data_IF_568543248170
#
_entry.id   IF_568543248170
#
_cell.length_a   1.000
_cell.length_b   1.000
_cell.length_c   1.000
_cell.angle_alpha   90.00
_cell.angle_beta   90.00
_cell.angle_gamma   90.00
#
_symmetry.space_group_name_H-M   'P 1'
#
loop_
_entity.id
_entity.type
_entity.pdbx_description
1 polymer ?
#
# COMPACT_ATOMS: atom_id res chain seq x y z
N UNK A 1 -55.68 21.99 21.62
CA UNK A 1 -54.94 20.80 22.12
C UNK A 1 -54.63 19.78 21.60
N UNK A 2 -53.45 19.09 21.27
CA UNK A 2 -52.37 18.26 20.27
C UNK A 2 -52.79 17.68 19.21
N UNK A 3 -52.57 18.09 18.37
CA UNK A 3 -52.79 17.04 16.71
C UNK A 3 -51.76 18.00 15.92
N UNK A 4 -50.93 16.95 15.78
CA UNK A 4 -49.69 17.11 14.81
C UNK A 4 -48.43 16.01 14.32
N UNK A 5 -48.91 14.63 14.01
CA UNK A 5 -48.09 14.35 12.94
C UNK A 5 -46.55 14.13 12.51
N UNK A 6 -45.92 12.78 13.17
CA UNK A 6 -44.84 12.34 12.96
C UNK A 6 -44.67 11.71 11.44
N UNK A 7 -44.44 12.73 10.84
CA UNK A 7 -44.07 11.94 9.56
C UNK A 7 -42.94 12.95 8.58
N UNK A 8 -41.70 13.22 9.12
CA UNK A 8 -40.82 13.75 7.87
C UNK A 8 -39.17 14.14 8.47
N UNK A 9 -38.41 13.25 8.36
CA UNK A 9 -36.96 13.42 8.77
C UNK A 9 -36.19 11.64 8.37
N UNK A 10 -36.41 11.05 6.83
CA UNK A 10 -35.65 10.32 6.51
C UNK A 10 -35.44 10.11 4.61
N UNK A 11 -35.64 11.53 4.72
CA UNK A 11 -35.60 11.67 3.07
C UNK A 11 -34.39 12.98 3.01
N UNK A 12 -33.18 13.63 3.09
CA UNK A 12 -32.23 14.21 3.12
C UNK A 12 -30.71 13.67 3.11
N UNK A 13 -30.33 12.90 2.76
CA UNK A 13 -28.39 13.12 2.73
C UNK A 13 -28.48 12.57 1.24
N UNK A 14 -29.06 11.94 0.07
CA UNK A 14 -28.58 11.55 -1.01
C UNK A 14 -28.03 13.20 -2.08
N UNK A 15 -28.16 14.23 -1.53
CA UNK A 15 -28.22 15.68 -2.54
C UNK A 15 -27.56 16.30 -2.06
N UNK A 16 -25.83 16.14 -2.36
CA UNK A 16 -24.49 16.70 -1.62
C UNK A 16 -23.46 16.46 -2.68
N UNK A 17 -23.77 15.28 -3.59
CA UNK A 17 -22.83 15.14 -4.86
C UNK A 17 -22.95 15.83 -6.28
N UNK A 18 -22.71 17.57 -5.91
CA UNK A 18 -23.19 18.45 -6.91
C UNK A 18 -21.71 18.53 -7.26
N UNK A 19 -21.22 17.86 -8.81
CA UNK A 19 -20.68 18.48 -9.65
C UNK A 19 -19.57 19.38 -9.57
N UNK A 20 -18.59 18.85 -8.91
CA UNK A 20 -17.37 19.88 -9.32
C UNK A 20 -16.78 19.36 -10.61
N UNK A 21 -16.78 20.03 -11.64
CA UNK A 21 -16.51 19.64 -12.57
C UNK A 21 -15.13 19.62 -12.94
N UNK A 22 -14.63 18.86 -13.53
CA UNK A 22 -13.04 17.86 -13.14
C UNK A 22 -11.86 18.11 -14.33
N UNK A 23 -12.42 19.66 -15.28
CA UNK A 23 -11.26 19.14 -16.36
C UNK A 23 -10.30 20.63 -15.47
N UNK A 24 -10.16 21.11 -14.47
CA UNK A 24 -8.94 22.06 -14.03
C UNK A 24 -8.23 21.64 -12.91
N UNK A 25 -8.45 20.69 -12.13
CA UNK A 25 -7.33 19.94 -11.27
C UNK A 25 -6.08 19.00 -11.93
N UNK A 26 -6.20 18.69 -13.11
CA UNK A 26 -5.89 17.78 -13.73
C UNK A 26 -4.46 18.12 -13.99
N UNK A 27 -4.34 19.45 -14.43
CA UNK A 27 -3.42 20.21 -15.30
C UNK A 27 -1.83 20.81 -13.90
N UNK A 28 -1.94 20.71 -13.33
CA UNK A 28 -0.41 20.93 -12.51
C UNK A 28 -0.32 20.29 -11.06
N UNK A 29 -0.20 19.14 -11.27
CA UNK A 29 0.91 18.36 -9.89
C UNK A 29 2.02 17.81 -11.43
N UNK A 30 3.22 18.56 -11.16
CA UNK A 30 4.71 18.26 -11.83
C UNK A 30 4.94 16.68 -11.15
N UNK A 31 5.49 15.87 -11.81
CA UNK A 31 5.78 14.51 -10.75
C UNK A 31 6.48 14.65 -9.98
N UNK A 32 7.01 14.72 -8.65
CA UNK A 32 8.00 14.71 -7.79
C UNK A 32 9.24 14.30 -8.70
N UNK A 33 10.19 15.03 -7.92
CA UNK A 33 11.63 14.99 -8.65
C UNK A 33 11.95 13.72 -7.51
N UNK A 34 11.27 12.39 -7.01
CA UNK A 34 12.13 11.16 -6.80
C UNK A 34 12.28 10.39 -7.26
N UNK A 35 12.14 10.28 -9.02
CA UNK A 35 12.60 9.16 -9.48
C UNK A 35 14.16 8.59 -9.14
N UNK A 36 15.49 9.42 -8.80
CA UNK A 36 16.67 9.07 -8.95
C UNK A 36 16.45 7.96 -7.80
N UNK A 37 15.53 7.75 -6.59
CA UNK A 37 15.77 7.24 -5.71
C UNK A 37 15.52 5.79 -5.94
N UNK A 38 14.33 5.37 -6.68
CA UNK A 38 13.62 4.65 -6.82
C UNK A 38 14.64 3.29 -7.83
N UNK A 39 15.06 4.26 -8.78
CA UNK A 39 16.06 3.51 -9.77
C UNK A 39 17.33 3.16 -9.08
N UNK A 40 17.58 3.64 -7.76
CA UNK A 40 18.56 2.98 -7.04
C UNK A 40 18.74 1.80 -6.43
N UNK A 41 16.98 1.58 -5.92
CA UNK A 41 16.97 0.19 -5.42
C UNK A 41 16.73 -0.96 -6.07
N UNK A 42 16.12 -0.86 -7.39
CA UNK A 42 15.87 -1.77 -8.44
C UNK A 42 17.49 -2.84 -9.05
N UNK A 43 18.57 -1.75 -8.64
CA UNK A 43 20.25 -2.38 -9.30
C UNK A 43 20.80 -3.53 -8.28
N UNK A 44 20.09 -3.54 -7.11
CA UNK A 44 20.72 -4.25 -5.93
C UNK A 44 20.72 -5.80 -6.28
N UNK A 45 19.90 -6.39 -7.04
CA UNK A 45 19.77 -7.43 -7.21
C UNK A 45 20.74 -8.25 -7.90
N UNK A 46 22.13 -7.57 -8.42
CA UNK A 46 23.29 -8.94 -9.10
C UNK A 46 23.80 -9.12 -8.72
N UNK A 47 24.17 -9.26 -8.02
CA UNK A 47 26.01 -9.62 -7.51
C UNK A 47 25.99 -11.24 -6.55
N UNK A 48 25.99 -12.29 -8.00
CA UNK A 48 26.74 -13.38 -7.25
C UNK A 48 28.08 -13.46 -6.96
N UNK A 49 28.28 -14.01 -6.22
CA UNK A 49 29.47 -13.80 -5.86
C UNK A 49 30.35 -15.08 -6.67
N UNK A 50 31.37 -14.42 -7.09
CA UNK A 50 32.50 -15.57 -7.85
C UNK A 50 33.64 -14.36 -7.77
N UNK A 51 34.44 -14.66 -6.69
CA UNK A 51 35.76 -13.74 -6.64
C UNK A 51 37.04 -14.81 -7.24
N UNK A 52 37.22 -14.13 -8.32
CA UNK A 52 38.80 -14.33 -8.94
C UNK A 52 39.40 -13.25 -9.86
N UNK A 53 40.06 -12.79 -8.87
CA UNK A 53 41.58 -12.53 -8.96
C UNK A 53 42.16 -11.45 -9.88
N UNK A 54 42.53 -9.88 -9.77
CA UNK A 54 43.35 -9.06 -10.30
C UNK A 54 43.21 -8.79 -11.56
N UNK A 55 42.43 -7.05 -11.91
CA UNK A 55 43.70 -6.24 -12.94
C UNK A 55 43.12 -5.01 -12.63
N UNK A 56 44.30 -4.16 -12.90
CA UNK A 56 44.66 -2.62 -13.27
C UNK A 56 43.53 -1.55 -12.60
N UNK A 57 43.69 -0.57 -12.43
CA UNK A 57 43.53 1.00 -11.74
C UNK A 57 43.04 1.65 -13.31
N UNK A 58 41.89 1.79 -13.38
CA UNK A 58 41.38 2.81 -13.79
C UNK A 58 40.03 3.55 -13.01
N UNK A 59 40.33 4.99 -12.70
CA UNK A 59 39.74 5.51 -11.88
C UNK A 59 37.93 5.91 -12.77
N UNK A 60 37.49 4.97 -12.57
CA UNK A 60 35.98 5.00 -13.01
C UNK A 60 35.09 5.25 -11.44
N UNK A 61 34.09 5.76 -11.94
CA UNK A 61 33.32 6.79 -10.46
C UNK A 61 32.93 5.28 -10.07
N UNK A 62 33.13 5.24 -8.61
CA UNK A 62 33.49 4.26 -7.38
C UNK A 62 31.16 3.33 -7.30
N UNK A 63 31.10 2.46 -8.02
CA UNK A 63 29.73 1.96 -7.84
C UNK A 63 29.74 1.45 -6.45
N UNK A 64 28.93 2.00 -6.08
CA UNK A 64 28.59 2.11 -4.43
C UNK A 64 28.11 0.62 -4.10
N UNK A 65 29.22 0.33 -3.35
CA UNK A 65 28.64 -1.50 -3.23
C UNK A 65 27.36 -1.79 -2.24
N UNK A 66 26.99 -2.82 -2.46
CA UNK A 66 25.70 -3.26 -2.07
C UNK A 66 25.45 -3.03 -0.44
N UNK A 67 26.21 -3.43 0.10
CA UNK A 67 26.75 -3.36 1.85
C UNK A 67 26.93 -2.19 1.89
N UNK A 68 27.42 -0.99 1.48
CA UNK A 68 27.39 -0.05 2.05
C UNK A 68 25.69 1.10 1.62
N UNK A 69 25.41 0.28 0.73
CA UNK A 69 24.04 1.40 0.37
C UNK A 69 22.74 0.83 1.46
N UNK A 70 23.17 -0.73 1.68
CA UNK A 70 22.30 -1.47 3.12
C UNK A 70 22.44 -0.68 4.21
N UNK A 71 23.49 -0.39 4.29
CA UNK A 71 24.01 0.22 5.95
C UNK A 71 23.59 2.13 5.96
N UNK A 72 23.53 2.31 4.55
CA UNK A 72 22.94 3.45 5.07
C UNK A 72 21.49 4.17 4.96
N UNK A 73 20.65 2.51 4.31
CA UNK A 73 19.66 2.69 4.80
C UNK A 73 19.17 2.10 5.58
N UNK A 74 19.88 1.45 6.55
CA UNK A 74 19.63 0.46 7.82
C UNK A 74 19.84 1.76 9.37
N UNK A 75 20.45 2.94 8.78
CA UNK A 75 21.06 4.16 9.78
C UNK A 75 19.55 4.88 9.63
N UNK A 76 18.60 4.88 9.14
CA UNK A 76 17.69 5.78 8.81
C UNK A 76 16.07 4.79 10.18
N UNK A 77 15.64 5.52 10.74
CA UNK A 77 14.67 4.67 11.97
C UNK A 77 13.87 3.95 11.49
N UNK A 78 13.46 3.24 11.85
CA UNK A 78 13.01 1.97 11.51
C UNK A 78 10.87 2.28 10.80
N UNK A 79 10.20 3.18 11.74
CA UNK A 79 9.07 4.39 11.54
C UNK A 79 9.27 4.79 10.09
N UNK A 80 10.51 5.60 9.77
CA UNK A 80 11.19 6.42 8.76
C UNK A 80 10.57 5.79 7.35
N UNK A 81 11.37 4.59 7.38
CA UNK A 81 11.89 3.15 6.48
C UNK A 81 10.26 2.50 6.04
N UNK A 82 9.59 2.49 7.00
CA UNK A 82 7.86 1.79 7.12
C UNK A 82 7.56 3.07 6.24
N UNK A 83 7.39 4.08 6.45
CA UNK A 83 6.84 5.38 5.65
C UNK A 83 7.08 5.38 4.00
N UNK A 84 8.67 5.50 4.25
CA UNK A 84 9.20 5.09 2.82
C UNK A 84 8.80 4.09 1.36
N UNK A 85 8.99 3.05 2.63
CA UNK A 85 8.31 2.05 2.10
C UNK A 85 6.73 1.92 1.54
N UNK A 86 5.81 2.36 2.45
CA UNK A 86 4.00 2.81 2.21
C UNK A 86 4.54 3.62 1.22
N UNK A 87 5.21 4.64 0.78
CA UNK A 87 4.99 5.85 -0.08
C UNK A 87 5.56 5.12 -1.24
N UNK A 88 6.63 4.08 -1.40
CA UNK A 88 6.57 3.59 -2.51
C UNK A 88 5.53 2.75 -3.41
N UNK A 89 4.90 1.87 -2.30
CA UNK A 89 3.80 1.24 -2.82
C UNK A 89 2.76 1.82 -3.79
N UNK A 90 2.73 3.02 -3.02
CA UNK A 90 1.14 4.11 -3.37
C UNK A 90 1.51 4.29 -4.96
N UNK A 91 2.94 4.87 -5.13
CA UNK A 91 3.79 5.43 -6.51
C UNK A 91 3.13 3.83 -6.89
N UNK A 92 3.59 2.65 -6.60
CA UNK A 92 3.13 1.23 -7.66
C UNK A 92 1.60 0.98 -7.80
N UNK A 93 0.62 1.62 -6.77
CA UNK A 93 -0.59 1.50 -6.52
C UNK A 93 -0.99 2.39 -7.98
N UNK A 94 -0.42 3.32 -8.07
CA UNK A 94 -0.69 4.61 -8.93
C UNK A 94 -0.92 4.28 -10.82
N UNK A 95 0.68 3.46 -10.50
CA UNK A 95 0.86 2.96 -11.79
C UNK A 95 0.18 1.63 -12.23
N UNK A 96 -0.01 0.87 -11.30
CA UNK A 96 -1.20 -0.61 -11.49
C UNK A 96 -2.26 0.29 -11.89
N UNK A 97 -3.33 0.73 -10.99
CA UNK A 97 -4.42 1.64 -11.42
C UNK A 97 -4.57 2.24 -12.66
N UNK A 98 -3.87 3.16 -13.35
CA UNK A 98 -3.88 3.22 -14.35
C UNK A 98 -3.54 2.11 -15.78
N UNK A 99 -2.48 1.16 -15.61
CA UNK A 99 -2.42 0.31 -16.15
C UNK A 99 -3.64 -0.35 -15.99
N UNK A 100 -4.19 -1.07 -15.09
CA UNK A 100 -5.56 -1.88 -15.34
C UNK A 100 -6.88 -0.63 -15.61
N UNK A 101 -6.88 0.12 -15.30
CA UNK A 101 -7.79 1.17 -15.77
C UNK A 101 -7.77 1.23 -17.84
N UNK A 102 -6.52 1.30 -18.39
CA UNK A 102 -6.50 1.33 -19.70
C UNK A 102 -6.69 -0.22 -20.27
N UNK A 103 -6.36 -1.25 -19.62
CA UNK A 103 -6.77 -2.25 -20.22
C UNK A 103 -8.26 -2.84 -20.22
N UNK A 104 -8.90 -2.55 -18.93
CA UNK A 104 -10.09 -2.85 -18.80
C UNK A 104 -10.99 -1.80 -20.14
N UNK A 105 -10.37 -0.76 -19.91
CA UNK A 105 -11.41 0.41 -21.15
C UNK A 105 -10.84 -0.32 -22.94
N UNK A 106 -9.94 -0.66 -22.96
CA UNK A 106 -9.18 -1.24 -23.85
C UNK A 106 -10.03 -2.63 -24.22
N UNK A 107 -10.51 -3.31 -23.27
CA UNK A 107 -10.83 -4.59 -23.44
C UNK A 107 -12.43 -4.59 -23.68
N UNK A 108 -12.88 -3.32 -23.25
CA UNK A 108 -14.24 -3.25 -23.01
C UNK A 108 -14.58 -2.59 -24.52
N UNK A 109 -14.16 -1.23 -24.75
CA UNK A 109 -14.58 -0.87 -26.06
C UNK A 109 -14.59 -1.54 -27.23
N UNK A 110 -13.29 -2.55 -27.10
CA UNK A 110 -13.31 -3.44 -28.15
C UNK A 110 -15.04 -4.38 -28.26
N UNK A 111 -15.72 -4.47 -26.97
CA UNK A 111 -16.98 -5.40 -26.96
C UNK A 111 -18.11 -4.48 -26.65
N UNK A 112 -17.82 -3.24 -26.80
CA UNK A 112 -19.18 -2.21 -26.50
C UNK A 112 -19.95 -1.82 -28.25
N UNK A 113 -19.33 -2.30 -29.26
CA UNK A 113 -19.70 -3.22 -30.24
C UNK A 113 -20.92 -3.85 -30.38
N UNK A 114 -21.13 -4.48 -29.51
CA UNK A 114 -21.52 -6.05 -29.22
C UNK A 114 -22.58 -5.91 -27.89
N UNK A 115 -22.85 -5.01 -27.13
CA UNK A 115 -23.21 -4.84 -26.16
C UNK A 115 -24.88 -3.79 -26.38
N UNK A 116 -24.59 -3.19 -26.97
CA UNK A 116 -25.78 -1.88 -27.45
C UNK A 116 -25.81 -0.47 -26.19
N UNK A 117 -26.86 0.33 -26.01
CA UNK A 117 -26.77 1.67 -25.27
C UNK A 117 -27.07 1.83 -23.98
N UNK A 118 -27.55 0.41 -23.41
CA UNK A 118 -27.45 0.45 -21.64
C UNK A 118 -26.24 0.21 -20.88
N UNK A 119 -24.88 0.25 -21.45
CA UNK A 119 -23.65 0.26 -21.02
C UNK A 119 -23.15 1.97 -21.01
N UNK A 120 -23.44 2.90 -21.82
CA UNK A 120 -22.94 3.99 -21.54
C UNK A 120 -22.75 5.00 -19.93
N UNK A 121 -24.03 4.65 -19.48
CA UNK A 121 -24.67 4.95 -18.41
C UNK A 121 -23.97 4.84 -16.99
N UNK A 122 -23.93 2.94 -17.07
CA UNK A 122 -23.32 2.40 -15.63
C UNK A 122 -21.51 2.50 -15.77
N UNK A 123 -21.18 2.40 -17.16
CA UNK A 123 -19.94 1.92 -17.40
C UNK A 123 -18.67 2.68 -16.69
N UNK A 124 -18.78 4.29 -16.40
CA UNK A 124 -17.53 4.89 -15.88
C UNK A 124 -17.54 4.69 -14.49
N UNK A 125 -18.73 4.28 -13.67
CA UNK A 125 -19.01 4.41 -12.02
C UNK A 125 -17.72 2.75 -11.78
N UNK A 126 -18.85 2.01 -12.25
CA UNK A 126 -17.91 0.85 -11.62
C UNK A 126 -16.69 0.22 -12.47
N UNK A 127 -16.26 0.71 -13.83
CA UNK A 127 -14.99 0.69 -14.01
C UNK A 127 -13.83 1.05 -13.06
N UNK A 128 -14.31 2.48 -12.37
CA UNK A 128 -13.03 3.17 -11.58
C UNK A 128 -12.89 2.40 -10.59
N UNK A 129 -14.13 2.03 -9.58
CA UNK A 129 -14.33 1.27 -8.47
C UNK A 129 -13.43 0.15 -8.73
N UNK A 130 -13.72 -0.68 -9.71
CA UNK A 130 -12.76 -2.17 -10.09
C UNK A 130 -11.33 -1.74 -10.24
N UNK A 131 -11.38 -1.20 -10.81
CA UNK A 131 -10.18 -0.97 -11.30
C UNK A 131 -8.95 -0.36 -9.71
N UNK A 132 -9.00 0.59 -9.15
CA UNK A 132 -9.27 0.93 -8.21
C UNK A 132 -8.82 -0.25 -7.05
N UNK A 133 -10.19 -0.93 -6.63
CA UNK A 133 -10.17 -2.47 -5.94
C UNK A 133 -8.65 -3.34 -6.13
N UNK A 134 -8.76 -3.53 -7.49
CA UNK A 134 -7.71 -4.09 -8.30
C UNK A 134 -6.90 -4.20 -7.93
N UNK A 135 -6.06 -3.17 -8.19
CA UNK A 135 -5.28 -1.96 -8.12
C UNK A 135 -4.35 -2.23 -6.15
N UNK A 136 -5.33 -2.23 -5.79
CA UNK A 136 -5.17 -1.86 -4.38
C UNK A 136 -4.82 -2.88 -3.86
N UNK A 137 -5.68 -4.27 -4.07
CA UNK A 137 -5.39 -5.67 -4.10
C UNK A 137 -4.11 -6.07 -4.26
N UNK A 138 -3.85 -5.67 -5.23
CA UNK A 138 -2.40 -5.85 -6.15
C UNK A 138 -1.02 -4.99 -5.46
N UNK A 139 -1.48 -4.11 -4.50
CA UNK A 139 -0.26 -3.28 -4.06
C UNK A 139 -0.16 -3.90 -3.21
N UNK A 140 -1.09 -4.48 -2.35
CA UNK A 140 -1.03 -5.14 -0.74
C UNK A 140 0.75 -6.14 -0.67
N UNK A 141 0.94 -6.95 -1.61
CA UNK A 141 1.66 -7.97 -1.87
C UNK A 141 2.63 -6.92 -1.62
N UNK A 142 2.87 -5.84 -3.03
CA UNK A 142 4.40 -5.70 -2.96
C UNK A 142 4.81 -4.76 -1.79
N UNK A 143 3.60 -3.67 -1.37
CA UNK A 143 4.11 -3.16 -0.02
C UNK A 143 4.51 -4.03 1.02
N UNK A 144 3.96 -4.97 1.05
CA UNK A 144 4.44 -5.98 1.96
C UNK A 144 6.01 -6.93 1.76
N UNK A 145 6.11 -6.88 0.67
CA UNK A 145 7.59 -7.37 0.53
C UNK A 145 8.88 -6.13 0.51
N UNK A 146 8.06 -4.93 0.54
CA UNK A 146 8.73 -3.38 0.13
C UNK A 146 8.98 -3.51 1.98
N UNK A 147 7.97 -3.68 2.99
CA UNK A 147 8.24 -3.87 3.96
C UNK A 147 8.54 -4.74 5.00
N UNK A 148 9.19 -5.66 4.71
CA UNK A 148 10.28 -7.01 4.56
C UNK A 148 11.81 -6.91 4.34
N UNK A 149 11.77 -5.97 3.13
CA UNK A 149 12.59 -5.54 2.57
C UNK A 149 13.38 -4.14 3.06
N UNK A 150 12.85 -3.77 3.47
CA UNK A 150 13.02 -2.17 4.02
C UNK A 150 12.82 -1.78 5.43
N UNK A 151 12.28 -2.81 5.98
CA UNK A 151 11.98 -2.71 7.88
C UNK A 151 12.10 -3.66 8.61
N UNK A 152 11.44 -4.55 8.38
CA UNK A 152 11.99 -5.93 9.27
C UNK A 152 12.56 -7.12 8.78
N UNK A 153 13.04 -7.38 7.55
CA UNK A 153 14.12 -7.91 7.25
C UNK A 153 13.53 -9.14 6.36
N UNK A 154 14.43 -9.72 5.19
CA UNK A 154 13.52 -10.71 4.45
C UNK A 154 13.24 -11.92 4.97
N UNK A 155 14.02 -12.23 6.17
CA UNK A 155 13.84 -13.40 7.24
C UNK A 155 12.49 -13.80 7.96
N UNK A 156 11.55 -12.49 7.98
CA UNK A 156 10.43 -12.46 8.43
C UNK A 156 9.25 -13.08 7.39
N UNK A 157 9.88 -13.06 5.71
CA UNK A 157 8.92 -14.20 4.85
C UNK A 157 9.72 -14.89 4.27
N UNK A 158 10.99 -15.69 4.73
CA UNK A 158 12.08 -16.47 4.22
C UNK A 158 11.46 -17.92 4.21
N UNK A 159 10.09 -18.43 4.43
CA UNK A 159 9.61 -19.17 4.38
C UNK A 159 7.67 -19.37 3.78
N UNK A 160 7.09 -20.18 2.86
CA UNK A 160 5.82 -19.76 2.76
C UNK A 160 4.60 -19.68 3.30
N UNK A 161 5.24 -20.15 5.11
CA UNK A 161 3.89 -20.35 6.17
C UNK A 161 4.28 -18.98 6.57
N UNK A 162 5.56 -18.52 6.79
CA UNK A 162 5.79 -16.72 7.45
C UNK A 162 5.05 -15.63 6.67
N UNK A 163 5.08 -15.95 5.24
CA UNK A 163 5.17 -14.94 3.82
C UNK A 163 3.48 -14.95 4.06
N UNK A 164 2.43 -16.24 3.96
CA UNK A 164 1.16 -16.11 3.62
C UNK A 164 0.85 -15.80 5.30
N UNK A 165 1.41 -16.26 6.30
CA UNK A 165 0.77 -15.52 8.20
C UNK A 165 1.02 -13.91 7.98
N UNK A 166 2.38 -13.39 7.34
CA UNK A 166 2.73 -11.98 7.81
C UNK A 166 1.66 -11.33 6.43
N UNK A 167 1.27 -11.66 4.94
CA UNK A 167 0.40 -11.18 4.34
C UNK A 167 -0.77 -10.90 4.51
N UNK A 168 -1.26 -11.90 5.45
CA UNK A 168 -2.50 -12.23 6.10
C UNK A 168 -2.86 -11.61 7.34
N UNK A 169 -1.88 -10.71 7.89
CA UNK A 169 -2.31 -10.29 9.21
C UNK A 169 -1.85 -8.81 8.76
N UNK A 170 -1.06 -8.56 7.34
CA UNK A 170 -1.34 -7.17 6.99
C UNK A 170 -2.44 -6.80 6.12
N UNK A 171 -3.28 -7.90 5.30
CA UNK A 171 -4.69 -7.68 4.66
C UNK A 171 -5.62 -7.16 5.91
N UNK A 172 -5.78 -8.23 7.00
CA UNK A 172 -6.56 -7.80 8.53
C UNK A 172 -6.48 -6.47 9.10
N UNK A 173 -5.06 -6.04 9.29
CA UNK A 173 -4.56 -4.72 9.70
C UNK A 173 -4.86 -3.68 8.43
N UNK A 174 -4.80 -3.59 7.43
CA UNK A 174 -5.42 -2.61 6.44
C UNK A 174 -6.71 -2.63 6.15
N UNK A 175 -7.69 -3.52 6.09
CA UNK A 175 -9.08 -3.47 6.36
C UNK A 175 -9.71 -2.83 7.22
N UNK A 176 -9.02 -3.28 9.20
CA UNK A 176 -9.36 -2.81 10.48
C UNK A 176 -8.94 -1.15 10.42
N UNK A 177 -7.71 -0.77 9.53
CA UNK A 177 -7.64 0.37 9.82
C UNK A 177 -8.19 1.58 8.58
N UNK A 178 -9.16 0.62 7.42
CA UNK A 178 -9.29 1.21 6.36
C UNK A 178 -11.26 1.58 7.10
N UNK A 179 -11.60 0.77 7.84
CA UNK A 179 -13.13 1.12 8.53
C UNK A 179 -12.84 1.74 9.70
N UNK A 180 -11.22 1.80 10.23
CA UNK A 180 -11.10 2.56 11.89
C UNK A 180 -10.62 3.85 11.01
N UNK A 181 -9.95 4.30 9.81
CA UNK A 181 -9.71 5.58 9.39
C UNK A 181 -11.21 6.43 9.24
N UNK A 182 -11.85 5.61 8.38
CA UNK A 182 -13.26 6.10 8.63
C UNK A 182 -14.31 6.43 9.17
N UNK A 183 -14.48 5.77 10.26
CA UNK A 183 -15.07 6.05 11.54
C UNK A 183 -14.35 7.31 12.24
N UNK A 184 -12.94 7.51 12.20
CA UNK A 184 -12.39 8.29 13.10
C UNK A 184 -12.08 9.48 12.17
N UNK A 185 -12.06 9.58 11.33
CA UNK A 185 -12.39 10.74 9.71
C UNK A 185 -13.86 11.27 10.30
N UNK A 186 -14.50 10.49 10.28
CA UNK A 186 -16.20 10.69 10.39
C UNK A 186 -16.06 11.69 11.66
N UNK A 187 -15.36 10.98 12.89
CA UNK A 187 -15.59 11.59 14.21
C UNK A 187 -14.99 13.12 14.01
N UNK A 188 -13.68 13.15 13.81
CA UNK A 188 -13.54 14.30 13.36
C UNK A 188 -13.45 15.39 12.69
N UNK A 189 -14.49 15.19 12.02
CA UNK A 189 -15.28 16.13 10.77
C UNK A 189 -16.41 16.56 11.67
N UNK A 190 -16.95 15.82 12.49
CA UNK A 190 -18.70 15.96 13.20
C UNK A 190 -18.09 16.80 14.52
N UNK A 191 -17.00 16.02 15.09
CA UNK A 191 -17.01 16.54 17.30
C UNK A 191 -16.13 17.71 16.51
N UNK A 192 -15.19 18.12 15.93
CA UNK A 192 -13.91 19.07 16.51
C UNK A 192 -14.12 20.15 15.53
N UNK A 193 -14.87 19.86 14.40
CA UNK A 193 -15.20 20.98 13.15
C UNK A 193 -13.78 21.18 12.28
N UNK A 194 -12.87 20.43 12.56
CA UNK A 194 -11.42 20.18 11.40
C UNK A 194 -11.76 20.40 9.89
N UNK A 195 -10.87 21.06 9.00
CA UNK A 195 -11.14 21.11 7.84
C UNK A 195 -10.97 19.67 7.52
N UNK A 196 -11.61 19.60 5.95
CA UNK A 196 -11.53 17.82 5.80
C UNK A 196 -10.37 17.74 5.15
N UNK A 197 -9.23 18.61 4.83
CA UNK A 197 -7.70 18.00 4.70
C UNK A 197 -7.15 17.51 6.44
N UNK A 198 -7.28 18.75 7.02
CA UNK A 198 -6.75 18.51 8.44
C UNK A 198 -7.47 17.27 9.13
N UNK A 199 -8.19 16.49 9.14
CA UNK A 199 -8.96 15.18 9.10
C UNK A 199 -8.23 14.38 8.93
N UNK A 200 -8.52 14.60 7.25
CA UNK A 200 -7.54 13.46 6.55
C UNK A 200 -6.29 13.27 6.72
N UNK A 201 -5.06 14.26 7.08
CA UNK A 201 -4.16 14.33 7.51
C UNK A 201 -3.67 13.55 8.69
N UNK A 202 -4.32 14.58 10.11
CA UNK A 202 -4.23 13.41 11.04
C UNK A 202 -4.96 11.89 10.91
N UNK A 203 -5.59 11.60 10.67
CA UNK A 203 -6.35 10.16 10.28
C UNK A 203 -4.98 9.28 9.41
N UNK A 204 -4.49 9.79 8.68
CA UNK A 204 -3.52 8.96 7.94
C UNK A 204 -2.22 8.90 8.82
N UNK A 205 -1.98 10.08 9.56
CA UNK A 205 -0.76 10.03 10.46
C UNK A 205 -1.17 9.19 11.56
N UNK A 206 -2.47 8.78 12.42
CA UNK A 206 -2.89 8.35 13.53
C UNK A 206 -2.84 6.94 12.94
N UNK A 207 -3.02 6.13 11.98
CA UNK A 207 -3.21 4.77 11.67
C UNK A 207 -1.85 4.58 10.55
N UNK A 208 -1.12 5.39 10.25
CA UNK A 208 -0.06 4.93 9.84
C UNK A 208 0.89 4.55 11.04
N UNK A 209 0.88 4.82 12.51
CA UNK A 209 2.08 5.01 13.34
C UNK A 209 1.09 3.85 13.75
N UNK A 210 -0.16 3.30 13.92
CA UNK A 210 -0.86 2.07 14.64
C UNK A 210 -0.26 0.84 13.99
N UNK A 211 -0.89 1.21 12.43
CA UNK A 211 -0.38 0.20 11.29
C UNK A 211 1.07 -0.51 11.43
N UNK A 212 2.41 0.27 11.99
CA UNK A 212 3.65 0.06 11.93
C UNK A 212 4.06 -0.28 13.39
N UNK A 213 2.90 -0.89 14.48
CA UNK A 213 3.23 -1.32 15.73
C UNK A 213 2.30 -2.31 15.74
N UNK A 214 1.34 -2.65 15.07
CA UNK A 214 0.28 -4.04 14.84
C UNK A 214 1.08 -4.88 13.75
N UNK A 215 1.21 -4.63 12.55
CA UNK A 215 2.52 -5.39 11.56
C UNK A 215 3.57 -5.74 12.38
N UNK A 216 4.42 -5.15 13.24
CA UNK A 216 5.51 -5.29 13.82
C UNK A 216 5.54 -5.85 15.04
N UNK A 217 4.39 -6.40 15.92
CA UNK A 217 3.64 -7.22 16.67
C UNK A 217 3.68 -8.52 15.94
N UNK A 218 2.68 -8.27 14.89
CA UNK A 218 2.69 -10.00 14.29
C UNK A 218 3.83 -10.42 13.17
N UNK A 219 4.53 -9.84 12.77
CA UNK A 219 5.93 -10.07 12.50
C UNK A 219 6.54 -11.31 13.59
N UNK A 220 6.57 -10.35 14.57
CA UNK A 220 7.32 -10.88 15.90
C UNK A 220 7.15 -12.05 16.25
N UNK A 221 5.40 -12.25 16.66
CA UNK A 221 4.68 -13.21 17.01
C UNK A 221 5.38 -14.78 15.96
N UNK A 222 5.09 -14.26 14.71
CA UNK A 222 5.35 -15.41 13.63
C UNK A 222 6.39 -15.65 13.67
N UNK A 223 7.65 -14.76 14.01
CA UNK A 223 9.30 -15.68 14.38
C UNK A 223 9.31 -16.23 15.11
N UNK A 224 8.86 -16.27 16.71
CA UNK A 224 8.74 -16.80 17.71
C UNK A 224 7.86 -18.34 17.49
N UNK A 225 6.74 -18.05 16.80
CA UNK A 225 5.76 -19.43 16.32
C UNK A 225 6.54 -20.35 15.58
N UNK A 226 7.90 -19.82 14.46
CA UNK A 226 8.44 -20.36 13.64
C UNK A 226 9.85 -21.60 14.63
N UNK A 227 10.27 -20.98 16.13
CA UNK A 227 11.21 -21.69 16.51
C UNK A 227 11.16 -22.86 17.22
N UNK A 228 10.15 -22.37 17.88
CA UNK A 228 9.22 -23.37 18.89
C UNK A 228 9.35 -24.91 17.77
N UNK A 229 8.19 -24.68 16.51
CA UNK A 229 8.25 -26.09 15.87
C UNK A 229 9.48 -26.11 15.50
N UNK A 230 10.33 -25.94 14.88
CA UNK A 230 11.54 -26.26 14.97
C UNK A 230 12.34 -27.06 16.42
N UNK A 231 11.93 -26.69 17.19
CA UNK A 231 12.21 -27.17 18.39
C UNK A 231 12.02 -28.33 18.40
N UNK A 232 10.76 -28.80 18.77
CA UNK A 232 9.58 -29.57 18.78
C UNK A 232 9.87 -31.23 18.18
N UNK A 233 10.26 -30.30 16.44
CA UNK A 233 10.54 -31.46 15.57
C UNK A 233 11.70 -32.04 15.48
N UNK A 234 12.98 -31.29 15.83
CA UNK A 234 14.37 -31.85 16.27
C UNK A 234 14.25 -32.53 17.45
N UNK A 235 13.40 -32.62 18.74
CA UNK A 235 13.23 -33.18 19.70
C UNK A 235 12.54 -35.33 19.86
N UNK A 236 11.90 -34.79 18.16
CA UNK A 236 11.03 -35.65 17.62
C UNK A 236 11.87 -36.52 17.38
N UNK A 237 12.80 -36.04 16.40
CA UNK A 237 13.91 -36.92 15.86
C UNK A 237 14.79 -38.05 16.75
N UNK A 238 15.02 -37.54 17.76
CA UNK A 238 15.96 -38.15 18.57
C UNK A 238 15.01 -39.09 19.61
N UNK A 239 14.15 -39.46 19.45
CA UNK A 239 12.93 -40.52 20.04
C UNK A 239 12.94 -41.45 18.95
#
# INVERSE_FOLDING_TARGET
MALSTVSAGLTSSVAAVTSTTLPDIARRVTPPTAMPIIALLINVRGGSIISTSTSKKNTVPSTISPSTLRQLLFRIPAPIRYFISGSCANVVFYFLERLLHRALYHFHFSKQELLGGWTEMMLPSWVNSATFFSAYMLQVPIQHYLHALLVYGLESINTPAKYYRTLGGMFSTLAVAAFGSTALNAFLLNTTQLSKTAAFVVTLFAFSIINYFVIGWIVSASNKSSTVEVEISNQKKVV
#
